data_IF_377609323269
#
_entry.id   IF_377609323269
#
_cell.length_a   1.000
_cell.length_b   1.000
_cell.length_c   1.000
_cell.angle_alpha   90.00
_cell.angle_beta   90.00
_cell.angle_gamma   90.00
#
_symmetry.space_group_name_H-M   'P 1'
#
loop_
_entity.id
_entity.type
_entity.pdbx_description
1 polymer ?
#
# COMPACT_ATOMS: atom_id res chain seq x y z
N UNK A 1 25.92 67.26 2.87
CA UNK A 1 24.84 65.86 2.82
C UNK A 1 24.96 65.67 1.71
N UNK A 2 25.42 64.15 1.61
CA UNK A 2 25.55 63.45 0.15
C UNK A 2 24.45 63.78 -0.26
N UNK A 3 24.15 63.68 -1.70
CA UNK A 3 22.88 63.80 -2.82
C UNK A 3 21.99 62.50 -2.84
N UNK A 4 20.68 62.36 -2.56
CA UNK A 4 20.41 61.06 -2.99
C UNK A 4 20.65 60.38 -4.44
N UNK A 5 20.90 60.94 -5.57
CA UNK A 5 22.11 59.99 -6.66
C UNK A 5 23.05 59.64 -6.06
N UNK A 6 24.13 60.15 -5.01
CA UNK A 6 25.20 60.08 -4.39
C UNK A 6 24.95 58.53 -3.56
N UNK A 7 23.97 58.78 -3.00
CA UNK A 7 23.92 57.31 -2.30
C UNK A 7 23.03 56.04 -2.68
N UNK A 8 22.07 56.27 -3.76
CA UNK A 8 21.46 55.39 -4.76
C UNK A 8 22.97 54.61 -5.71
N UNK A 9 23.72 55.75 -6.07
CA UNK A 9 25.06 55.06 -6.49
C UNK A 9 25.73 54.16 -5.62
N UNK A 10 26.29 54.17 -4.21
CA UNK A 10 26.94 53.85 -3.08
C UNK A 10 26.15 52.48 -3.11
N UNK A 11 24.90 52.45 -3.07
CA UNK A 11 24.18 51.48 -2.18
C UNK A 11 24.70 50.15 -4.23
N UNK A 12 24.33 50.68 -4.92
CA UNK A 12 24.74 49.35 -6.46
C UNK A 12 26.10 49.62 -5.99
N UNK A 13 26.71 49.73 -5.83
CA UNK A 13 28.32 49.85 -5.47
C UNK A 13 28.64 48.54 -4.60
N UNK A 14 27.77 48.64 -3.50
CA UNK A 14 27.64 48.04 -2.88
C UNK A 14 27.27 46.49 -2.95
N UNK A 15 26.34 46.51 -3.99
CA UNK A 15 25.33 45.46 -4.31
C UNK A 15 26.52 44.27 -5.32
N UNK A 16 27.23 45.37 -6.12
CA UNK A 16 28.06 45.02 -7.26
C UNK A 16 29.57 44.51 -6.38
N UNK A 17 29.84 44.70 -5.15
CA UNK A 17 30.63 44.24 -4.34
C UNK A 17 30.21 42.82 -3.91
N UNK A 18 29.02 42.95 -3.09
CA UNK A 18 28.19 41.97 -2.62
C UNK A 18 28.46 40.67 -3.96
N UNK A 19 27.99 40.97 -4.92
CA UNK A 19 28.03 40.11 -6.37
C UNK A 19 29.71 39.27 -6.67
N UNK A 20 30.31 40.25 -6.81
CA UNK A 20 32.03 39.26 -6.55
C UNK A 20 32.10 38.71 -5.67
N UNK A 21 31.77 39.56 -3.93
CA UNK A 21 32.26 38.57 -2.77
C UNK A 21 31.93 36.81 -3.25
N UNK A 22 30.53 37.02 -3.57
CA UNK A 22 29.85 35.52 -3.41
C UNK A 22 30.09 34.98 -4.47
N UNK A 23 31.18 35.30 -5.51
CA UNK A 23 31.71 34.42 -6.61
C UNK A 23 33.14 33.55 -6.39
N UNK A 24 33.57 34.27 -4.78
CA UNK A 24 34.79 33.60 -4.35
C UNK A 24 34.35 32.00 -3.87
N UNK A 25 34.61 31.35 -4.39
CA UNK A 25 34.50 29.90 -3.50
C UNK A 25 35.59 29.39 -2.45
N UNK A 26 35.69 28.86 -1.35
CA UNK A 26 36.82 29.34 -0.14
C UNK A 26 37.84 27.93 -0.86
N UNK A 27 37.78 26.79 -1.92
CA UNK A 27 38.64 25.83 -2.42
C UNK A 27 39.71 27.12 -3.29
N UNK A 28 38.89 27.83 -4.15
CA UNK A 28 39.65 28.96 -5.23
C UNK A 28 40.83 29.74 -4.42
N UNK A 29 40.05 30.35 -3.34
CA UNK A 29 41.12 30.98 -2.16
C UNK A 29 42.23 30.37 -1.66
N UNK A 30 41.94 28.99 -1.35
CA UNK A 30 42.91 28.54 -0.34
C UNK A 30 44.19 27.77 -0.81
N UNK A 31 43.40 27.45 -2.21
CA UNK A 31 44.58 26.74 -3.41
C UNK A 31 45.46 25.34 -2.73
N UNK A 32 45.09 24.87 -2.08
CA UNK A 32 45.76 23.38 -1.52
C UNK A 32 46.24 22.29 -2.86
N UNK A 33 45.22 22.17 -3.76
CA UNK A 33 45.45 21.38 -5.10
C UNK A 33 46.91 21.70 -6.10
N UNK A 34 46.34 23.27 -6.23
CA UNK A 34 47.33 24.12 -6.79
C UNK A 34 48.72 24.39 -6.69
N UNK A 35 48.95 24.67 -4.78
CA UNK A 35 50.09 25.66 -4.42
C UNK A 35 50.52 24.13 -3.39
N UNK A 36 50.22 23.40 -3.08
CA UNK A 36 50.65 22.11 -2.17
C UNK A 36 50.48 22.42 -1.10
N UNK A 37 50.66 22.04 -0.15
CA UNK A 37 50.75 22.08 1.66
C UNK A 37 51.56 23.30 1.94
N UNK A 38 53.07 23.79 1.03
CA UNK A 38 53.94 24.45 1.94
C UNK A 38 53.36 26.18 0.76
N UNK A 39 52.95 26.02 0.12
CA UNK A 39 52.41 27.68 -0.65
C UNK A 39 50.82 28.04 -0.55
N UNK A 40 50.20 26.94 0.08
CA UNK A 40 48.86 27.50 -0.11
C UNK A 40 48.25 27.99 1.03
N UNK A 41 47.17 28.55 1.00
CA UNK A 41 46.39 29.54 1.87
C UNK A 41 45.86 29.10 2.77
N UNK A 42 45.82 27.88 3.10
CA UNK A 42 44.84 26.70 4.10
C UNK A 42 45.32 27.43 5.45
N UNK A 43 46.39 27.90 5.97
CA UNK A 43 46.29 28.75 7.38
C UNK A 43 45.75 30.06 7.31
N UNK A 44 45.06 30.61 6.39
CA UNK A 44 44.08 31.64 6.05
C UNK A 44 42.39 31.54 6.09
N UNK A 45 41.98 30.38 5.70
CA UNK A 45 40.90 29.66 5.66
C UNK A 45 39.63 29.74 6.56
N UNK A 46 40.29 29.89 7.68
CA UNK A 46 39.19 30.33 8.88
C UNK A 46 39.33 31.47 8.59
N UNK A 47 40.36 32.78 8.55
CA UNK A 47 39.53 34.37 8.94
C UNK A 47 39.11 34.50 7.48
N UNK A 48 39.22 34.01 6.12
CA UNK A 48 38.75 33.88 5.05
C UNK A 48 36.80 33.44 5.46
N UNK A 49 36.48 32.78 5.83
CA UNK A 49 35.20 31.88 6.13
C UNK A 49 34.60 33.50 7.10
N UNK A 50 35.47 33.27 8.02
CA UNK A 50 35.06 34.71 9.26
C UNK A 50 34.68 35.91 8.68
N UNK A 51 35.69 36.63 7.79
CA UNK A 51 35.25 37.61 6.81
C UNK A 51 33.98 37.80 5.65
N UNK A 52 33.84 36.36 5.06
CA UNK A 52 32.78 36.30 4.29
C UNK A 52 31.29 36.11 5.05
N UNK A 53 31.17 35.47 5.99
CA UNK A 53 30.18 35.19 6.83
C UNK A 53 29.92 36.97 7.50
N UNK A 54 30.69 37.74 8.13
CA UNK A 54 30.30 38.65 8.39
C UNK A 54 30.06 39.44 7.57
N UNK A 55 30.27 39.51 6.22
CA UNK A 55 29.58 40.68 5.11
C UNK A 55 28.35 40.01 4.79
N UNK A 56 28.27 38.67 4.88
CA UNK A 56 26.99 38.25 4.46
C UNK A 56 25.64 38.40 5.35
N UNK A 57 26.22 38.48 6.27
CA UNK A 57 25.31 39.11 7.87
C UNK A 57 24.63 40.17 7.44
N UNK A 58 25.27 41.34 6.91
CA UNK A 58 25.23 42.94 7.12
C UNK A 58 24.71 42.81 5.19
N UNK A 59 24.39 42.18 4.64
CA UNK A 59 23.58 41.79 3.17
C UNK A 59 21.73 41.89 3.32
N UNK A 60 21.88 41.59 5.11
CA UNK A 60 20.19 41.35 5.06
C UNK A 60 19.51 42.53 5.85
N UNK A 61 20.21 43.88 5.75
CA UNK A 61 19.90 44.84 6.40
C UNK A 61 19.34 45.79 5.37
N UNK A 62 18.21 46.26 5.65
CA UNK A 62 17.90 47.69 4.78
C UNK A 62 18.98 48.82 4.56
N UNK A 63 19.76 49.22 3.69
CA UNK A 63 20.46 50.25 3.50
C UNK A 63 20.05 51.55 2.85
N UNK A 64 18.33 51.93 3.18
CA UNK A 64 17.87 52.89 3.37
C UNK A 64 18.09 53.88 4.70
N UNK A 65 18.19 53.29 5.66
CA UNK A 65 17.86 53.33 6.90
C UNK A 65 19.28 54.05 7.33
N UNK A 66 20.63 54.19 6.40
CA UNK A 66 21.99 53.84 6.95
C UNK A 66 22.54 55.53 7.01
N UNK A 67 23.30 55.28 7.85
CA UNK A 67 24.11 57.36 7.28
C UNK A 67 24.86 56.93 6.22
N UNK A 68 25.01 57.85 5.27
CA UNK A 68 25.91 57.82 4.12
C UNK A 68 27.35 57.22 4.37
N UNK A 69 27.42 57.97 5.48
CA UNK A 69 29.14 58.12 5.85
C UNK A 69 29.54 56.43 6.29
N UNK A 70 29.00 55.74 7.07
CA UNK A 70 28.98 54.59 7.68
C UNK A 70 28.66 53.57 6.45
N UNK A 71 27.74 53.63 5.19
CA UNK A 71 27.59 52.82 4.00
C UNK A 71 28.94 53.03 3.07
N UNK A 72 29.23 54.36 3.56
CA UNK A 72 30.68 54.27 2.41
C UNK A 72 31.65 53.54 3.11
N UNK A 73 32.09 53.90 4.40
CA UNK A 73 33.08 53.46 4.76
C UNK A 73 32.92 51.27 4.72
N UNK A 74 31.40 51.43 5.16
CA UNK A 74 31.41 49.83 4.88
C UNK A 74 31.61 49.23 3.68
N UNK A 75 31.52 50.04 2.78
CA UNK A 75 31.72 49.49 1.06
C UNK A 75 33.29 49.53 1.02
N UNK A 76 33.79 50.61 1.56
CA UNK A 76 35.47 50.63 1.24
C UNK A 76 35.93 49.17 2.13
N UNK A 77 35.71 48.73 2.70
CA UNK A 77 35.90 47.19 3.35
C UNK A 77 35.63 46.56 2.35
N UNK A 78 34.53 46.75 2.06
CA UNK A 78 33.67 44.94 1.65
C UNK A 78 35.02 44.72 0.33
N UNK A 79 35.13 46.08 -0.24
CA UNK A 79 35.72 46.38 -1.49
C UNK A 79 37.26 45.61 -1.10
N UNK A 80 38.05 46.31 0.21
CA UNK A 80 39.49 45.82 0.26
C UNK A 80 39.21 44.33 0.54
N UNK A 81 38.45 43.54 1.31
CA UNK A 81 37.80 42.37 1.32
C UNK A 81 38.07 41.73 -0.11
N UNK A 82 37.36 42.18 -1.47
CA UNK A 82 37.79 41.21 -2.53
C UNK A 82 38.87 41.86 -2.98
N UNK A 83 39.45 42.86 -2.91
CA UNK A 83 41.07 43.20 -3.85
C UNK A 83 41.91 42.04 -3.06
N UNK A 84 41.74 41.77 -1.66
CA UNK A 84 42.20 41.00 -1.11
C UNK A 84 42.22 39.01 -1.49
N UNK A 85 41.18 39.23 -1.97
CA UNK A 85 40.59 38.10 -2.30
C UNK A 85 41.16 37.43 -3.54
N UNK A 86 41.14 38.59 -4.67
CA UNK A 86 41.90 38.77 -5.46
C UNK A 86 43.57 38.35 -5.94
N UNK A 87 44.19 38.85 -4.45
CA UNK A 87 45.34 38.87 -4.49
C UNK A 87 45.86 37.36 -4.22
N UNK A 88 44.88 36.54 -3.22
CA UNK A 88 45.22 35.40 -3.19
C UNK A 88 45.22 34.69 -4.20
N UNK A 89 44.21 34.53 -5.57
CA UNK A 89 43.67 33.90 -7.02
C UNK A 89 45.03 34.46 -7.46
N UNK A 90 45.64 35.46 -7.41
CA UNK A 90 46.65 36.11 -8.27
C UNK A 90 48.40 35.45 -7.78
N UNK A 91 48.23 34.93 -6.65
CA UNK A 91 49.75 34.51 -6.32
C UNK A 91 50.76 33.82 -7.17
N UNK A 92 51.62 34.33 -7.09
CA UNK A 92 52.30 33.26 -8.59
C UNK A 92 53.84 32.86 -7.44
N UNK A 93 53.76 31.03 -7.37
CA UNK A 93 54.44 30.40 -6.88
C UNK A 93 55.99 30.48 -7.14
N UNK A 94 56.18 31.11 -8.76
CA UNK A 94 57.74 31.27 -9.47
C UNK A 94 58.23 32.30 -9.07
N UNK A 95 57.53 33.96 -8.16
CA UNK A 95 58.30 34.61 -7.84
C UNK A 95 59.46 34.59 -6.60
N UNK A 96 60.65 35.66 -7.02
CA UNK A 96 61.50 35.58 -6.03
C UNK A 96 60.70 35.28 -4.08
N UNK A 97 61.15 34.75 -3.63
CA UNK A 97 60.57 34.29 -1.99
C UNK A 97 59.24 34.40 -2.01
N UNK A 98 59.10 33.41 -2.18
CA UNK A 98 57.21 33.18 -2.73
C UNK A 98 56.92 32.64 -1.37
N UNK A 99 57.33 32.09 -0.18
CA UNK A 99 56.86 31.91 0.91
C UNK A 99 56.70 33.25 1.69
N UNK A 100 57.21 33.85 1.98
CA UNK A 100 57.44 35.50 2.26
C UNK A 100 56.49 35.91 2.24
N UNK A 101 55.95 36.05 0.80
CA UNK A 101 54.45 36.46 -0.03
C UNK A 101 53.81 36.17 0.27
N UNK A 102 53.56 34.96 0.66
CA UNK A 102 52.35 34.07 0.86
C UNK A 102 52.20 34.85 2.75
N UNK A 103 53.04 34.35 3.47
CA UNK A 103 53.10 34.57 4.61
C UNK A 103 52.69 36.39 4.95
N UNK A 104 52.84 36.99 4.00
CA UNK A 104 52.47 38.78 4.11
C UNK A 104 51.33 38.74 3.86
N UNK A 105 50.71 38.04 2.78
CA UNK A 105 49.10 37.63 2.52
C UNK A 105 48.53 37.53 3.06
N UNK A 106 48.82 36.29 4.16
CA UNK A 106 48.09 35.84 5.54
C UNK A 106 48.21 36.95 6.02
N UNK A 107 48.84 37.47 6.60
CA UNK A 107 49.04 38.63 7.91
C UNK A 107 48.26 39.71 7.62
N UNK A 108 48.10 40.16 6.26
CA UNK A 108 47.70 41.35 6.55
C UNK A 108 45.50 41.23 6.02
N UNK A 109 46.04 39.53 5.77
CA UNK A 109 44.18 39.15 5.65
C UNK A 109 43.84 39.17 7.47
N UNK A 110 44.93 38.85 8.16
CA UNK A 110 44.55 38.46 9.76
C UNK A 110 44.52 40.33 10.09
N UNK A 111 45.14 40.74 9.96
CA UNK A 111 45.85 42.32 10.77
C UNK A 111 44.40 42.83 10.51
N UNK A 112 43.35 42.97 9.35
CA UNK A 112 42.53 43.74 8.52
C UNK A 112 41.54 43.61 9.19
N UNK A 113 40.95 42.08 9.98
CA UNK A 113 39.91 41.47 10.08
C UNK A 113 38.92 42.37 10.83
N UNK A 114 39.91 43.14 12.28
CA UNK A 114 39.01 43.87 13.35
C UNK A 114 38.61 44.87 12.55
N UNK A 115 39.51 45.34 11.39
CA UNK A 115 39.00 46.96 10.51
C UNK A 115 37.65 46.34 9.85
N UNK A 116 37.57 45.28 9.60
CA UNK A 116 36.15 44.92 8.80
C UNK A 116 35.13 44.94 9.95
N UNK A 117 35.16 43.80 11.11
CA UNK A 117 34.26 43.72 12.28
C UNK A 117 34.30 45.57 12.55
N UNK A 118 34.57 46.35 12.78
CA UNK A 118 34.54 47.74 13.19
C UNK A 118 34.01 48.07 12.43
N UNK A 119 33.62 48.27 10.72
CA UNK A 119 32.88 49.03 10.00
C UNK A 119 31.43 48.31 9.40
N UNK A 120 31.77 47.02 9.86
CA UNK A 120 30.30 45.99 9.75
C UNK A 120 29.26 46.30 10.63
N UNK A 121 29.90 46.23 11.66
CA UNK A 121 29.00 46.39 13.02
C UNK A 121 27.81 47.45 13.16
N UNK A 122 28.16 48.61 13.01
CA UNK A 122 27.33 49.83 13.06
C UNK A 122 26.06 49.35 11.82
N UNK A 123 26.38 48.73 10.70
CA UNK A 123 25.75 48.42 9.51
C UNK A 123 24.51 47.67 10.53
N UNK A 124 24.70 46.38 11.15
CA UNK A 124 24.45 45.27 11.56
C UNK A 124 23.30 45.99 12.55
N UNK A 125 23.75 47.06 13.62
CA UNK A 125 23.24 47.93 14.72
C UNK A 125 22.10 48.11 13.89
N UNK A 126 22.11 48.76 13.09
CA UNK A 126 21.05 49.69 12.44
C UNK A 126 20.05 48.59 11.99
N UNK A 127 20.52 47.74 11.39
CA UNK A 127 19.48 46.65 10.83
C UNK A 127 18.72 46.07 12.46
N UNK A 128 19.52 46.06 13.19
CA UNK A 128 18.87 45.53 14.61
C UNK A 128 17.75 46.61 15.02
N UNK A 129 17.62 47.83 15.01
CA UNK A 129 17.52 49.05 15.55
C UNK A 129 15.70 49.58 14.28
N UNK A 130 16.14 49.24 13.40
CA UNK A 130 15.02 49.36 12.34
C UNK A 130 14.65 48.01 12.39
N UNK A 131 14.65 47.08 12.85
CA UNK A 131 13.74 45.55 12.87
C UNK A 131 13.42 45.48 14.01
N UNK A 132 13.20 46.81 15.67
CA UNK A 132 12.99 46.67 16.93
C UNK A 132 11.77 47.00 17.44
N UNK A 133 10.70 46.73 16.53
CA UNK A 133 9.22 46.43 17.43
C UNK A 133 9.10 45.31 17.74
N UNK A 134 9.86 45.01 19.12
CA UNK A 134 9.66 43.86 19.77
C UNK A 134 8.70 43.44 20.14
N UNK A 135 7.99 44.30 20.57
CA UNK A 135 6.11 44.47 20.85
C UNK A 135 5.43 43.91 20.35
N UNK A 136 5.72 43.74 18.53
CA UNK A 136 4.24 43.88 17.69
C UNK A 136 4.89 42.28 17.23
N UNK A 137 5.80 42.12 16.92
CA UNK A 137 6.91 40.81 16.44
C UNK A 137 6.28 39.62 17.50
N UNK A 138 6.56 39.94 19.11
CA UNK A 138 5.90 38.96 19.92
C UNK A 138 4.74 38.26 19.91
N UNK A 139 3.88 39.93 20.13
CA UNK A 139 2.60 39.30 20.01
C UNK A 139 1.78 38.86 18.49
N UNK A 140 2.34 38.84 17.03
CA UNK A 140 2.67 38.15 16.10
C UNK A 140 2.68 36.25 16.46
N UNK A 141 3.95 36.23 16.93
CA UNK A 141 4.37 35.03 17.59
C UNK A 141 3.54 34.45 18.80
N UNK A 142 3.10 35.19 19.53
CA UNK A 142 2.20 34.57 20.20
C UNK A 142 0.88 34.24 19.76
N UNK A 143 0.10 34.70 18.90
CA UNK A 143 -0.68 34.75 18.13
C UNK A 143 -0.62 33.59 17.25
N UNK A 144 0.68 33.41 16.53
CA UNK A 144 0.52 32.23 15.59
C UNK A 144 0.43 31.01 16.07
N UNK A 145 1.34 31.15 17.60
CA UNK A 145 1.38 29.82 18.29
C UNK A 145 0.33 29.18 18.91
N UNK A 146 -0.82 30.12 19.71
CA UNK A 146 -2.42 29.91 19.68
C UNK A 146 -2.90 29.46 18.50
N UNK A 147 -2.70 30.15 17.40
CA UNK A 147 -3.41 29.75 15.95
C UNK A 147 -3.29 28.09 15.58
N UNK A 148 -1.90 27.98 15.94
CA UNK A 148 -1.22 26.54 15.33
C UNK A 148 -1.80 25.26 16.19
N UNK A 149 -1.89 26.05 17.93
CA UNK A 149 -2.25 25.05 19.06
C UNK A 149 -3.77 24.52 18.66
N UNK A 150 -4.54 25.60 17.92
CA UNK A 150 -6.06 25.55 17.59
C UNK A 150 -6.18 24.46 16.52
N UNK A 151 -5.34 25.02 15.63
CA UNK A 151 -5.62 23.87 13.86
C UNK A 151 -4.70 22.72 14.67
N UNK A 152 -3.43 22.66 15.20
CA UNK A 152 -3.52 21.03 15.77
C UNK A 152 -4.18 20.35 16.38
N UNK A 153 -5.26 20.97 17.61
CA UNK A 153 -6.20 20.13 18.35
C UNK A 153 -7.91 19.76 17.19
N UNK A 154 -7.49 20.77 16.16
CA UNK A 154 -8.92 20.71 15.52
C UNK A 154 -8.48 19.42 14.39
N UNK A 155 -7.11 19.79 13.87
CA UNK A 155 -6.49 17.70 13.03
C UNK A 155 -6.62 17.17 14.18
N UNK A 156 -6.19 16.89 15.28
CA UNK A 156 -6.35 15.77 16.29
C UNK A 156 -7.57 15.22 16.26
N UNK A 157 -8.55 15.94 16.14
CA UNK A 157 -9.65 15.85 16.15
C UNK A 157 -10.44 15.29 15.41
N UNK A 158 -10.36 15.98 13.99
CA UNK A 158 -10.94 15.45 12.46
C UNK A 158 -10.11 14.23 12.92
N UNK A 159 -8.99 13.63 12.89
CA UNK A 159 -8.14 12.83 12.96
C UNK A 159 -9.04 11.63 13.03
N UNK A 160 -9.23 11.72 14.90
CA UNK A 160 -9.96 10.68 15.75
C UNK A 160 -11.38 10.20 14.83
N UNK A 161 -12.29 11.02 14.48
CA UNK A 161 -13.10 11.60 13.67
C UNK A 161 -13.26 10.43 12.30
N UNK A 162 -12.07 10.51 11.64
CA UNK A 162 -11.67 10.38 10.37
C UNK A 162 -11.59 8.18 11.12
N UNK A 163 -10.76 8.03 11.95
CA UNK A 163 -10.39 7.35 12.34
C UNK A 163 -11.23 5.97 12.75
N UNK A 164 -12.39 6.79 13.35
CA UNK A 164 -13.71 6.35 13.94
C UNK A 164 -14.46 5.67 12.91
N UNK A 165 -14.77 6.70 11.70
CA UNK A 165 -15.30 6.48 10.66
C UNK A 165 -14.66 5.38 9.04
N UNK A 166 -13.67 5.40 9.15
CA UNK A 166 -12.25 4.26 8.68
C UNK A 166 -12.93 2.86 9.57
N UNK A 167 -12.44 2.59 10.87
CA UNK A 167 -12.93 1.39 11.28
C UNK A 167 -14.71 0.99 10.87
N UNK A 168 -15.33 1.87 11.10
CA UNK A 168 -16.84 1.50 10.81
C UNK A 168 -17.25 1.28 9.19
N UNK A 169 -16.60 1.94 8.41
CA UNK A 169 -16.17 1.39 6.51
C UNK A 169 -15.53 0.51 6.51
N UNK A 170 -14.73 -0.09 7.34
CA UNK A 170 -13.84 -1.36 7.27
C UNK A 170 -14.58 -2.41 7.59
N UNK A 171 -15.14 -2.73 8.95
CA UNK A 171 -16.27 -3.35 9.64
C UNK A 171 -17.33 -3.33 8.25
N UNK A 172 -17.94 -2.68 7.68
CA UNK A 172 -19.02 -2.75 7.08
C UNK A 172 -19.08 -3.08 5.41
N UNK A 173 -17.58 -3.42 5.31
CA UNK A 173 -16.92 -3.66 3.85
C UNK A 173 -16.63 -5.19 4.03
N UNK A 174 -16.05 -5.82 5.25
CA UNK A 174 -15.47 -6.84 5.76
C UNK A 174 -17.22 -7.55 5.82
N UNK A 175 -18.04 -7.14 6.51
CA UNK A 175 -19.19 -7.69 6.70
C UNK A 175 -20.43 -7.81 5.31
N UNK A 176 -20.26 -7.07 4.06
CA UNK A 176 -20.74 -6.81 3.09
C UNK A 176 -20.04 -7.98 1.92
N UNK A 177 -18.84 -8.33 1.34
CA UNK A 177 -18.00 -9.07 1.27
C UNK A 177 -18.05 -10.57 2.06
N UNK A 178 -17.93 -10.48 3.22
CA UNK A 178 -18.59 -11.96 3.92
C UNK A 178 -19.63 -12.34 3.12
N UNK A 179 -20.94 -11.79 3.54
CA UNK A 179 -21.99 -11.92 3.03
C UNK A 179 -22.74 -11.77 1.73
N UNK A 180 -21.74 -11.32 0.56
CA UNK A 180 -21.74 -11.32 -0.47
C UNK A 180 -21.21 -12.48 -0.86
N UNK A 181 -20.37 -13.28 -0.67
CA UNK A 181 -19.11 -14.45 -0.90
C UNK A 181 -20.12 -15.58 -0.25
N UNK A 182 -20.72 -15.39 1.02
CA UNK A 182 -21.40 -16.77 1.63
C UNK A 182 -22.63 -17.15 0.86
N UNK A 183 -23.64 -15.85 0.81
CA UNK A 183 -24.80 -15.84 -0.01
C UNK A 183 -24.82 -16.18 -1.58
N UNK A 184 -23.60 -16.43 -2.42
CA UNK A 184 -23.61 -16.17 -3.67
C UNK A 184 -23.35 -17.75 -4.30
N UNK A 185 -22.48 -18.54 -3.27
CA UNK A 185 -22.21 -20.07 -3.17
C UNK A 185 -23.62 -20.51 -2.40
N UNK A 186 -24.40 -19.91 -1.51
CA UNK A 186 -25.70 -20.84 -0.83
C UNK A 186 -25.75 -20.76 -2.10
N UNK A 187 -27.08 -19.69 -3.07
CA UNK A 187 -27.50 -19.69 -3.74
C UNK A 187 -27.26 -20.32 -5.19
N UNK A 188 -25.94 -20.82 -5.37
CA UNK A 188 -25.49 -21.78 -6.24
C UNK A 188 -25.93 -23.45 -6.29
N UNK A 189 -25.50 -23.66 -4.87
CA UNK A 189 -26.23 -25.06 -4.10
C UNK A 189 -27.07 -24.91 -4.16
N UNK A 190 -28.03 -24.11 -3.62
CA UNK A 190 -29.62 -23.95 -3.79
C UNK A 190 -30.40 -24.39 -5.21
N UNK A 191 -29.84 -23.79 -6.20
CA UNK A 191 -29.73 -24.22 -7.18
C UNK A 191 -30.00 -25.38 -7.93
N UNK A 192 -28.68 -25.64 -7.65
CA UNK A 192 -28.34 -26.74 -8.33
C UNK A 192 -29.22 -28.19 -7.72
N UNK A 193 -29.47 -28.05 -6.20
CA UNK A 193 -30.38 -28.88 -5.30
C UNK A 193 -31.70 -29.00 -6.19
N UNK A 194 -32.30 -27.67 -6.14
CA UNK A 194 -33.38 -27.55 -6.97
C UNK A 194 -32.95 -28.70 -8.40
N UNK A 195 -32.50 -28.10 -9.16
CA UNK A 195 -32.52 -28.72 -10.46
C UNK A 195 -32.61 -29.94 -10.28
N UNK A 196 -31.43 -30.71 -9.99
CA UNK A 196 -31.01 -32.21 -9.32
C UNK A 196 -32.67 -32.91 -8.55
N UNK A 197 -33.68 -31.90 -7.71
CA UNK A 197 -34.78 -32.34 -7.27
C UNK A 197 -35.59 -32.30 -8.18
N UNK A 198 -35.59 -31.89 -9.53
CA UNK A 198 -36.72 -31.41 -10.49
C UNK A 198 -36.32 -32.84 -11.04
N UNK A 199 -35.00 -33.02 -11.51
CA UNK A 199 -34.85 -34.08 -12.30
C UNK A 199 -35.15 -35.40 -11.57
N UNK A 200 -34.80 -35.64 -10.46
CA UNK A 200 -35.40 -36.70 -9.74
C UNK A 200 -36.30 -37.06 -9.84
N UNK A 201 -37.56 -36.23 -9.68
CA UNK A 201 -38.60 -36.69 -10.19
C UNK A 201 -39.17 -36.92 -11.49
N UNK A 202 -38.79 -36.52 -12.19
CA UNK A 202 -38.78 -37.02 -13.78
C UNK A 202 -38.23 -38.41 -13.88
N UNK A 203 -36.88 -38.53 -13.41
CA UNK A 203 -36.71 -39.82 -12.91
C UNK A 203 -37.70 -41.28 -12.62
N UNK A 204 -38.06 -40.58 -11.29
CA UNK A 204 -39.15 -41.07 -10.89
C UNK A 204 -40.17 -41.70 -11.85
N UNK A 205 -40.74 -40.25 -12.28
CA UNK A 205 -41.69 -40.92 -13.58
C UNK A 205 -41.62 -41.48 -14.09
N UNK A 206 -40.29 -41.67 -14.99
CA UNK A 206 -40.17 -42.57 -15.93
C UNK A 206 -40.05 -44.40 -15.14
N UNK A 207 -39.61 -44.35 -14.04
CA UNK A 207 -39.47 -45.37 -13.49
C UNK A 207 -40.75 -46.20 -13.03
N UNK A 208 -41.84 -45.44 -12.37
CA UNK A 208 -43.33 -45.58 -12.14
C UNK A 208 -43.62 -45.97 -13.60
N UNK A 209 -43.54 -45.40 -15.00
CA UNK A 209 -44.13 -45.60 -16.17
C UNK A 209 -43.43 -46.87 -17.05
N UNK A 210 -42.29 -47.00 -16.62
CA UNK A 210 -41.59 -48.38 -16.71
C UNK A 210 -41.92 -50.01 -16.11
N UNK A 211 -42.49 -49.68 -14.94
CA UNK A 211 -43.08 -50.32 -14.04
C UNK A 211 -44.21 -50.93 -14.33
N UNK A 212 -45.26 -49.83 -14.90
CA UNK A 212 -46.46 -50.04 -15.41
C UNK A 212 -46.45 -51.11 -16.43
N UNK A 213 -45.20 -50.09 -17.49
CA UNK A 213 -44.99 -51.13 -18.74
C UNK A 213 -44.34 -52.64 -18.59
N UNK A 214 -43.81 -52.90 -17.63
CA UNK A 214 -43.47 -54.06 -17.31
C UNK A 214 -44.77 -55.42 -16.98
N UNK A 215 -45.62 -54.45 -16.18
CA UNK A 215 -46.93 -55.37 -15.69
C UNK A 215 -47.58 -55.37 -16.90
N UNK A 216 -48.37 -54.29 -17.44
CA UNK A 216 -49.00 -54.30 -18.73
C UNK A 216 -48.22 -55.74 -19.99
N UNK A 217 -46.75 -55.61 -20.06
CA UNK A 217 -46.10 -56.51 -20.92
C UNK A 217 -45.98 -57.90 -20.63
N UNK A 218 -46.21 -58.38 -19.17
CA UNK A 218 -46.62 -59.11 -18.22
C UNK A 218 -48.00 -59.69 -19.08
N UNK A 219 -49.11 -59.22 -18.75
CA UNK A 219 -50.35 -59.37 -18.92
C UNK A 219 -50.49 -59.57 -20.38
N UNK A 220 -50.12 -58.62 -21.42
CA UNK A 220 -50.14 -59.35 -22.67
C UNK A 220 -49.70 -60.25 -23.23
N UNK A 221 -48.23 -61.07 -22.41
CA UNK A 221 -47.36 -62.10 -22.84
C UNK A 221 -48.49 -63.38 -21.95
N UNK A 222 -49.52 -63.16 -21.34
CA UNK A 222 -50.15 -64.36 -20.51
C UNK A 222 -51.36 -64.41 -21.59
N UNK A 223 -51.72 -63.75 -22.65
CA UNK A 223 -52.94 -63.61 -23.30
C UNK A 223 -52.47 -64.52 -24.86
N UNK A 224 -50.53 -64.13 -24.75
CA UNK A 224 -50.04 -64.64 -26.68
C UNK A 224 -49.73 -65.73 -26.36
N UNK A 225 -50.27 -67.05 -26.70
CA UNK A 225 -50.19 -67.77 -27.15
C UNK A 225 -49.44 -68.81 -28.15
N UNK A 226 -48.77 -69.26 -28.61
CA UNK A 226 -47.71 -70.19 -29.50
C UNK A 226 -49.20 -70.68 -30.07
N UNK A 227 -49.45 -71.31 -31.43
CA UNK A 227 -50.39 -71.85 -32.09
C UNK A 227 -50.77 -73.00 -31.78
N UNK A 228 -51.97 -73.88 -31.39
CA UNK A 228 -51.66 -75.51 -31.29
C UNK A 228 -51.25 -76.28 -32.03
N UNK A 229 -50.67 -75.89 -33.57
CA UNK A 229 -49.96 -76.58 -34.45
C UNK A 229 -48.49 -76.53 -34.23
N UNK A 230 -47.92 -75.81 -33.58
CA UNK A 230 -46.57 -75.09 -33.43
C UNK A 230 -45.36 -76.57 -33.06
N UNK A 231 -44.44 -76.28 -33.76
CA UNK A 231 -43.00 -77.11 -33.40
C UNK A 231 -42.57 -76.79 -31.84
N UNK A 232 -41.91 -77.67 -30.90
CA UNK A 232 -41.55 -77.73 -29.68
C UNK A 232 -40.53 -76.48 -29.94
N UNK A 233 -39.88 -76.83 -30.92
CA UNK A 233 -38.72 -75.52 -30.93
C UNK A 233 -39.22 -73.85 -31.08
N UNK A 234 -40.69 -73.63 -31.89
CA UNK A 234 -41.06 -72.15 -32.03
C UNK A 234 -41.43 -71.93 -30.26
N UNK A 235 -42.01 -72.87 -29.83
CA UNK A 235 -42.45 -72.68 -28.52
C UNK A 235 -41.27 -72.40 -27.74
N UNK A 236 -40.40 -73.07 -27.24
CA UNK A 236 -38.87 -72.81 -26.60
C UNK A 236 -38.14 -71.11 -27.45
N UNK A 237 -38.43 -71.07 -28.89
CA UNK A 237 -38.04 -69.84 -29.28
C UNK A 237 -38.88 -68.28 -28.73
N UNK A 238 -40.25 -68.62 -28.89
CA UNK A 238 -41.36 -67.95 -28.50
C UNK A 238 -41.28 -66.89 -26.45
N UNK A 239 -40.97 -68.15 -25.86
CA UNK A 239 -40.72 -68.04 -24.47
C UNK A 239 -39.25 -67.42 -24.40
N UNK A 240 -38.16 -67.66 -25.25
CA UNK A 240 -36.80 -67.37 -24.79
C UNK A 240 -36.99 -65.67 -25.08
N UNK A 241 -37.94 -65.49 -26.46
CA UNK A 241 -38.07 -64.03 -27.03
C UNK A 241 -38.57 -63.14 -25.42
N UNK A 242 -40.08 -63.32 -24.97
CA UNK A 242 -40.44 -62.81 -23.45
C UNK A 242 -39.25 -62.77 -22.41
N UNK A 243 -38.86 -63.78 -22.24
CA UNK A 243 -37.35 -63.93 -21.39
C UNK A 243 -36.71 -62.43 -21.67
N UNK A 244 -36.35 -62.44 -22.61
CA UNK A 244 -35.57 -61.12 -23.24
C UNK A 244 -36.17 -60.09 -23.25
N UNK A 245 -37.09 -59.95 -23.66
CA UNK A 245 -37.64 -58.66 -23.59
C UNK A 245 -38.02 -58.22 -22.43
N UNK A 246 -38.69 -58.92 -21.18
CA UNK A 246 -39.08 -58.94 -19.42
C UNK A 246 -37.27 -58.67 -18.62
N UNK A 247 -36.37 -59.14 -19.76
CA UNK A 247 -35.21 -58.83 -18.97
C UNK A 247 -34.48 -57.37 -19.61
N UNK A 248 -34.73 -56.80 -20.75
CA UNK A 248 -34.27 -55.88 -21.34
C UNK A 248 -35.17 -54.62 -20.34
N UNK A 249 -36.62 -54.75 -19.72
CA UNK A 249 -37.31 -53.35 -19.49
C UNK A 249 -36.59 -53.89 -17.85
N UNK A 250 -36.62 -55.06 -17.51
CA UNK A 250 -35.92 -55.27 -16.17
C UNK A 250 -34.34 -54.15 -15.98
N UNK A 251 -34.15 -54.49 -17.00
CA UNK A 251 -32.87 -53.67 -17.27
C UNK A 251 -32.95 -51.71 -17.11
N UNK A 252 -33.81 -51.64 -17.76
CA UNK A 252 -34.24 -50.31 -18.24
C UNK A 252 -34.62 -49.58 -16.74
N UNK A 253 -35.35 -50.69 -15.61
CA UNK A 253 -36.19 -49.97 -14.59
C UNK A 253 -34.89 -49.77 -13.85
N UNK A 254 -33.53 -50.62 -13.76
CA UNK A 254 -32.70 -50.26 -13.09
C UNK A 254 -31.75 -49.25 -13.29
N UNK A 255 -31.84 -48.70 -14.80
CA UNK A 255 -30.83 -47.51 -15.28
C UNK A 255 -32.39 -46.69 -14.50
N UNK A 256 -32.71 -46.34 -14.59
CA UNK A 256 -34.07 -45.51 -14.17
C UNK A 256 -33.63 -45.15 -12.92
N UNK A 257 -33.86 -46.29 -11.71
CA UNK A 257 -33.94 -46.29 -10.12
C UNK A 257 -32.17 -46.03 -10.25
N UNK A 258 -31.70 -46.30 -10.60
CA UNK A 258 -29.55 -45.43 -10.73
C UNK A 258 -29.88 -43.88 -10.93
N UNK A 259 -30.60 -43.46 -11.57
CA UNK A 259 -30.48 -42.04 -12.19
C UNK A 259 -30.98 -41.31 -11.25
N UNK A 260 -32.55 -42.18 -10.65
CA UNK A 260 -33.51 -41.00 -9.86
C UNK A 260 -32.42 -41.30 -8.42
N UNK A 261 -32.34 -42.05 -7.80
CA UNK A 261 -30.96 -42.38 -6.95
C UNK A 261 -30.24 -41.18 -6.95
N UNK A 262 -28.97 -41.11 -7.93
CA UNK A 262 -27.93 -40.58 -8.11
C UNK A 262 -28.43 -38.85 -8.20
N UNK A 263 -29.62 -38.30 -8.61
CA UNK A 263 -30.07 -37.09 -8.47
C UNK A 263 -30.48 -36.61 -7.44
N UNK A 264 -30.99 -37.39 -6.50
CA UNK A 264 -31.40 -37.27 -5.32
C UNK A 264 -30.45 -37.33 -4.28
N UNK A 265 -29.59 -38.20 -4.09
CA UNK A 265 -28.60 -37.95 -3.67
C UNK A 265 -27.82 -36.82 -3.88
N UNK A 266 -27.63 -36.14 -5.22
CA UNK A 266 -26.75 -34.69 -5.20
C UNK A 266 -27.58 -34.16 -5.35
N UNK A 267 -28.81 -33.70 -4.83
CA UNK A 267 -30.26 -33.18 -4.40
C UNK A 267 -29.97 -32.42 -3.23
N UNK A 268 -29.78 -33.61 -2.14
CA UNK A 268 -29.69 -33.71 -0.40
C UNK A 268 -28.48 -33.30 -0.33
N UNK A 269 -27.58 -33.67 -1.12
CA UNK A 269 -25.60 -33.01 -0.77
C UNK A 269 -25.98 -31.37 -1.25
N UNK A 270 -26.26 -30.79 -1.94
CA UNK A 270 -26.42 -29.86 -2.23
C UNK A 270 -27.14 -28.66 -1.45
N UNK A 271 -28.48 -29.14 -1.16
CA UNK A 271 -29.34 -28.85 -0.08
C UNK A 271 -28.47 -28.72 1.38
N UNK A 272 -27.55 -29.63 1.72
CA UNK A 272 -26.50 -29.36 3.00
C UNK A 272 -25.56 -28.57 2.97
N UNK A 273 -25.22 -28.91 1.80
CA UNK A 273 -23.85 -27.42 1.65
C UNK A 273 -24.30 -26.20 1.66
N UNK A 274 -25.33 -26.04 1.06
CA UNK A 274 -26.66 -24.44 0.90
C UNK A 274 -26.30 -24.35 2.96
N UNK A 275 -27.10 -25.08 3.34
CA UNK A 275 -27.31 -24.74 5.01
C UNK A 275 -25.77 -24.57 5.48
N UNK A 276 -25.33 -25.68 5.29
CA UNK A 276 -23.77 -25.33 6.01
C UNK A 276 -23.20 -24.08 5.76
N UNK A 277 -22.99 -23.77 4.76
CA UNK A 277 -22.63 -22.15 3.63
C UNK A 277 -23.84 -21.30 4.90
N UNK A 278 -25.05 -21.11 5.13
CA UNK A 278 -26.00 -20.41 5.73
C UNK A 278 -25.60 -20.16 7.16
N UNK A 279 -25.57 -21.76 7.96
CA UNK A 279 -25.11 -21.49 8.94
C UNK A 279 -23.65 -20.96 9.38
N UNK A 280 -22.68 -21.12 8.61
CA UNK A 280 -21.40 -21.22 9.07
C UNK A 280 -21.16 -19.45 9.11
N UNK A 281 -22.07 -18.44 8.49
CA UNK A 281 -22.31 -17.18 8.86
C UNK A 281 -22.44 -16.60 9.80
N UNK A 282 -23.27 -17.39 10.69
CA UNK A 282 -23.90 -17.23 11.57
C UNK A 282 -22.99 -18.01 13.08
N UNK A 283 -22.14 -18.81 12.65
CA UNK A 283 -20.89 -19.45 13.71
C UNK A 283 -19.65 -18.20 13.70
N UNK A 284 -19.64 -18.30 12.39
CA UNK A 284 -18.22 -17.45 11.93
C UNK A 284 -18.37 -16.09 13.05
N UNK A 285 -19.36 -15.53 12.80
CA UNK A 285 -19.67 -13.96 13.78
C UNK A 285 -19.72 -14.30 14.93
N UNK A 286 -20.61 -15.53 15.54
CA UNK A 286 -20.52 -16.05 16.89
C UNK A 286 -19.25 -15.93 17.83
N UNK A 287 -18.18 -16.83 16.85
CA UNK A 287 -17.03 -16.35 17.28
C UNK A 287 -15.88 -15.42 17.70
N UNK A 288 -16.68 -14.37 17.57
CA UNK A 288 -16.19 -13.29 17.64
C UNK A 288 -14.64 -12.99 17.50
N UNK A 289 -13.69 -12.11 18.80
CA UNK A 289 -12.28 -12.13 18.13
C UNK A 289 -11.11 -13.45 18.49
N UNK A 290 -12.27 -14.38 18.95
CA UNK A 290 -11.19 -15.76 18.90
C UNK A 290 -10.64 -16.28 18.19
N UNK A 291 -9.66 -16.53 17.97
CA UNK A 291 -8.76 -17.01 16.54
C UNK A 291 -8.94 -18.08 16.52
N UNK A 292 -9.04 -18.74 18.11
CA UNK A 292 -8.86 -20.17 17.73
C UNK A 292 -10.17 -20.91 17.26
N UNK A 293 -11.56 -20.58 18.20
CA UNK A 293 -12.52 -21.11 17.67
C UNK A 293 -12.83 -20.49 16.20
N UNK A 294 -13.05 -19.04 16.02
CA UNK A 294 -12.83 -19.05 14.45
C UNK A 294 -12.42 -19.61 13.09
N UNK A 295 -11.21 -20.21 13.79
CA UNK A 295 -9.96 -21.12 13.11
C UNK A 295 -11.01 -22.81 13.03
N UNK A 296 -11.57 -23.35 14.27
CA UNK A 296 -11.64 -24.37 14.13
C UNK A 296 -13.38 -24.33 13.37
N UNK A 297 -14.11 -23.05 13.49
CA UNK A 297 -15.45 -23.43 13.02
C UNK A 297 -15.54 -23.18 11.72
N UNK A 298 -14.05 -22.79 10.94
CA UNK A 298 -14.04 -22.61 9.49
C UNK A 298 -13.22 -23.83 9.18
N UNK A 299 -12.43 -24.75 9.63
CA UNK A 299 -12.28 -26.21 9.45
C UNK A 299 -13.36 -26.90 9.08
N UNK A 300 -14.52 -26.67 10.33
CA UNK A 300 -15.62 -27.83 10.36
C UNK A 300 -15.92 -27.25 8.84
N UNK A 301 -16.54 -26.00 8.95
CA UNK A 301 -16.71 -25.64 7.72
C UNK A 301 -16.78 -26.30 6.71
N UNK A 302 -15.65 -26.27 6.01
CA UNK A 302 -14.89 -26.51 5.16
C UNK A 302 -14.64 -27.79 5.11
N UNK A 303 -14.85 -28.48 5.87
CA UNK A 303 -14.72 -30.28 5.92
C UNK A 303 -16.66 -30.28 5.37
N UNK A 304 -17.04 -30.06 6.26
CA UNK A 304 -18.92 -30.44 5.83
C UNK A 304 -19.44 -29.77 4.59
N UNK A 305 -19.26 -28.51 3.85
CA UNK A 305 -19.05 -28.44 2.77
C UNK A 305 -18.35 -29.13 1.66
N UNK A 306 -16.86 -29.50 1.70
CA UNK A 306 -16.51 -30.16 0.28
C UNK A 306 -16.30 -31.62 0.74
N UNK A 307 -16.71 -32.33 2.17
CA UNK A 307 -16.59 -34.16 2.31
C UNK A 307 -17.60 -34.23 1.17
N UNK A 308 -17.11 -35.60 0.79
CA UNK A 308 -17.90 -36.94 0.18
C UNK A 308 -18.99 -37.60 1.07
N UNK A 309 -19.95 -36.32 1.73
CA UNK A 309 -21.29 -37.03 2.32
C UNK A 309 -22.02 -38.16 1.30
N UNK A 310 -22.29 -39.55 2.61
CA UNK A 310 -23.26 -40.25 2.29
C UNK A 310 -24.62 -39.45 2.38
N UNK A 311 -25.91 -39.73 1.78
CA UNK A 311 -27.43 -39.79 1.90
C UNK A 311 -27.93 -40.53 1.91
N UNK A 312 -27.76 -41.64 1.81
CA UNK A 312 -28.57 -42.88 2.21
C UNK A 312 -29.10 -42.97 0.91
N UNK A 313 -28.91 -42.59 -0.56
CA UNK A 313 -29.52 -43.14 -1.71
C UNK A 313 -28.51 -43.63 -3.13
N UNK A 314 -26.95 -43.35 -2.37
CA UNK A 314 -25.92 -44.24 -2.68
C UNK A 314 -25.19 -45.49 -1.94
N UNK A 315 -25.21 -46.38 -2.68
CA UNK A 315 -24.63 -47.91 -1.83
C UNK A 315 -23.05 -47.63 -1.39
N UNK A 316 -22.61 -47.59 0.03
CA UNK A 316 -21.05 -47.43 0.65
C UNK A 316 -20.34 -48.41 -0.30
N UNK A 317 -19.91 -48.60 -1.28
CA UNK A 317 -18.64 -49.30 -1.85
C UNK A 317 -17.71 -47.97 -2.90
N UNK A 318 -16.65 -47.86 -1.91
CA UNK A 318 -15.90 -46.85 -2.16
C UNK A 318 -15.07 -45.53 -2.19
N UNK A 319 -15.53 -44.87 -1.47
CA UNK A 319 -15.40 -43.08 -1.37
C UNK A 319 -15.06 -43.02 0.13
N UNK A 320 -14.15 -43.44 1.16
CA UNK A 320 -14.04 -42.99 2.39
C UNK A 320 -12.68 -42.69 2.55
N UNK A 321 -11.77 -42.71 1.36
CA UNK A 321 -10.19 -42.25 1.80
C UNK A 321 -10.20 -40.81 0.96
N UNK A 322 -11.08 -40.01 0.49
CA UNK A 322 -11.01 -38.96 0.06
C UNK A 322 -10.97 -37.63 0.96
N UNK A 323 -11.98 -37.92 2.12
CA UNK A 323 -12.58 -37.09 3.07
C UNK A 323 -11.03 -36.20 3.81
N UNK A 324 -10.42 -37.31 4.27
CA UNK A 324 -9.18 -37.16 5.26
C UNK A 324 -8.47 -36.15 4.91
N UNK A 325 -8.02 -35.87 3.33
CA UNK A 325 -7.00 -35.22 2.78
C UNK A 325 -7.04 -33.73 2.74
N UNK A 326 -8.18 -33.44 2.50
CA UNK A 326 -8.85 -32.02 2.49
C UNK A 326 -8.24 -32.01 4.43
N UNK A 327 -8.10 -31.90 4.89
CA UNK A 327 -8.07 -31.95 6.15
C UNK A 327 -6.81 -31.75 6.82
N UNK A 328 -6.04 -33.00 6.59
CA UNK A 328 -4.30 -33.16 6.38
C UNK A 328 -3.57 -31.96 6.08
N UNK A 329 -4.11 -31.20 4.76
CA UNK A 329 -3.50 -29.86 4.35
C UNK A 329 -4.07 -29.08 4.26
N UNK A 330 -5.02 -28.35 5.14
CA UNK A 330 -5.15 -27.39 6.09
C UNK A 330 -5.00 -27.28 6.94
N UNK A 331 -3.84 -28.34 7.99
CA UNK A 331 -3.85 -28.52 8.99
C UNK A 331 -2.32 -28.23 8.72
N UNK A 332 -1.77 -28.75 7.94
CA UNK A 332 -0.25 -28.64 7.78
C UNK A 332 -0.07 -27.48 6.97
N UNK A 333 -1.33 -26.12 6.12
CA UNK A 333 -0.71 -25.12 6.12
C UNK A 333 -1.35 -24.02 7.33
N UNK A 334 -1.65 -24.79 8.41
CA UNK A 334 -1.78 -23.99 9.69
C UNK A 334 -0.58 -23.86 10.59
N UNK A 335 -0.15 -25.12 10.62
CA UNK A 335 1.12 -25.22 11.17
C UNK A 335 2.29 -24.94 10.82
N UNK A 336 2.52 -24.73 9.80
CA UNK A 336 3.71 -24.17 9.18
C UNK A 336 4.05 -22.50 9.17
N UNK A 337 3.51 -21.96 9.71
CA UNK A 337 3.43 -20.55 10.38
C UNK A 337 3.79 -20.29 11.55
N UNK A 338 4.62 -21.14 12.75
CA UNK A 338 5.32 -20.67 13.85
C UNK A 338 6.99 -20.86 13.24
#
# INVERSE_FOLDING_TARGET
>A
MATKQQYEQLIEQINANYEKLTEFQIEDLVRENELGSQLSFKDAESTIIKTIDLFNRAKTVNYEDVPYNLLNNFNNQLKAANDRFDSFKSFNPNQNNPVNQRDSLITQLDNQYDGYYQHTLPILTVGLLSGNDLSVQQAKIDQLVSDLDKKTKETEKKGEEYLTQLDETLKSAEEAAAKVGVSRHSQIFNTESTEHERQSKIWLKWTVGVLIAIVVAAIIFIFVFPDTTSSSAEIIQFSITKVIVLSAMFYGLSICNRNYKAHKHNATLNKHRQNALSTFETFAKAAGTDAQTKNAVLIEATHTIFSNQQTGYLNSEKDNESSNKIVEIIKNVATNKE
#
